data_IF_703389545708
#
_entry.id   IF_703389545708
#
_cell.length_a   1.000
_cell.length_b   1.000
_cell.length_c   1.000
_cell.angle_alpha   90.00
_cell.angle_beta   90.00
_cell.angle_gamma   90.00
#
_symmetry.space_group_name_H-M   'P 1'
#
loop_
_entity.id
_entity.type
_entity.pdbx_description
1 polymer ?
#
# COMPACT_ATOMS: atom_id res chain seq x y z
N UNK A 1 -8.14 -0.94 18.21
CA UNK A 1 -8.46 -0.59 16.75
C UNK A 1 -8.48 -1.68 15.63
N UNK A 2 -8.78 -2.38 15.00
CA UNK A 2 -8.43 -3.15 14.29
C UNK A 2 -7.80 -2.75 13.13
N UNK A 3 -7.18 -3.71 11.83
CA UNK A 3 -6.38 -3.02 11.12
C UNK A 3 -7.68 -3.50 9.89
N UNK A 4 -7.44 -3.21 8.49
CA UNK A 4 -8.00 -3.61 7.60
C UNK A 4 -7.93 -5.14 7.27
N UNK A 5 -7.00 -5.42 7.58
CA UNK A 5 -6.75 -7.02 7.62
C UNK A 5 -6.24 -7.48 8.50
N UNK A 6 -6.88 -8.83 8.93
CA UNK A 6 -7.09 -9.37 10.47
C UNK A 6 -5.31 -9.84 10.81
N UNK A 7 -4.62 -10.23 9.92
CA UNK A 7 -3.13 -10.19 9.67
C UNK A 7 -2.34 -9.42 10.06
N UNK A 8 -2.91 -8.10 9.73
CA UNK A 8 -1.63 -6.64 10.01
C UNK A 8 -2.25 -6.20 11.54
N UNK A 9 -3.42 -6.59 12.04
CA UNK A 9 -3.60 -5.96 13.40
C UNK A 9 -2.52 -5.93 14.42
N UNK A 10 -1.49 -7.29 14.88
CA UNK A 10 -0.62 -6.95 15.40
C UNK A 10 0.57 -6.30 14.92
N UNK A 11 1.06 -6.11 14.05
CA UNK A 11 1.69 -4.92 13.19
C UNK A 11 1.59 -3.66 13.62
N UNK A 12 -0.04 -3.31 13.72
CA UNK A 12 -0.57 -2.56 13.79
C UNK A 12 -0.39 -1.45 14.97
N UNK A 13 -0.81 -2.98 16.00
CA UNK A 13 -0.52 -1.83 17.70
C UNK A 13 0.94 -1.80 17.60
N UNK A 14 1.70 -2.46 17.62
CA UNK A 14 3.22 -2.34 17.24
C UNK A 14 3.78 -0.53 16.97
N UNK A 15 3.36 -0.28 15.59
CA UNK A 15 3.46 0.42 15.15
C UNK A 15 2.63 1.68 15.99
N UNK A 16 1.43 1.76 16.41
CA UNK A 16 0.80 2.46 16.93
C UNK A 16 1.15 3.21 18.18
N UNK A 17 1.89 1.84 18.87
CA UNK A 17 2.60 2.23 20.15
C UNK A 17 3.95 3.08 19.79
N UNK A 18 4.70 2.52 19.16
CA UNK A 18 6.23 2.83 18.44
C UNK A 18 5.47 4.78 18.22
N UNK A 19 4.86 5.12 17.39
CA UNK A 19 4.44 6.65 16.74
C UNK A 19 4.00 7.17 17.92
N UNK A 20 2.93 6.61 18.47
CA UNK A 20 2.53 7.58 19.98
C UNK A 20 3.68 7.82 20.66
N UNK A 21 4.13 7.34 21.19
CA UNK A 21 5.70 7.39 21.87
C UNK A 21 6.62 8.02 21.24
N UNK A 22 6.93 8.41 20.36
CA UNK A 22 7.66 9.49 19.14
C UNK A 22 7.22 10.27 19.13
N UNK A 23 5.88 10.43 18.64
CA UNK A 23 4.97 11.75 18.37
C UNK A 23 4.73 12.88 20.03
N UNK A 24 4.58 11.88 21.03
CA UNK A 24 4.96 12.92 22.12
C UNK A 24 6.18 13.22 22.28
N UNK A 25 6.93 12.41 22.74
CA UNK A 25 8.42 12.81 22.81
C UNK A 25 9.39 13.25 22.54
N UNK A 26 9.25 13.45 21.06
CA UNK A 26 10.54 13.72 19.81
C UNK A 26 9.37 14.78 18.88
N UNK A 27 8.47 13.93 18.10
CA UNK A 27 7.62 15.35 16.94
C UNK A 27 7.29 16.72 17.66
N UNK A 28 6.46 16.45 18.83
CA UNK A 28 5.78 17.60 19.44
C UNK A 28 7.06 18.76 20.57
N UNK A 29 8.31 18.18 20.39
CA UNK A 29 9.89 18.97 20.80
C UNK A 29 10.56 19.29 19.60
N UNK A 30 9.71 19.23 18.21
CA UNK A 30 10.98 19.48 17.18
C UNK A 30 11.38 18.41 16.75
N UNK A 31 11.21 17.26 16.89
CA UNK A 31 12.81 16.49 16.76
C UNK A 31 11.78 15.50 15.74
N UNK A 32 11.52 15.66 14.14
CA UNK A 32 11.59 15.43 13.10
C UNK A 32 11.84 13.96 12.75
N UNK A 33 12.98 13.38 13.18
CA UNK A 33 13.42 12.31 12.71
C UNK A 33 12.76 11.21 13.42
N UNK A 34 11.88 10.16 11.91
CA UNK A 34 10.90 9.15 12.05
C UNK A 34 11.55 7.86 11.95
N UNK A 35 12.81 7.86 12.03
CA UNK A 35 13.72 6.85 12.00
C UNK A 35 13.55 5.49 13.09
N UNK A 36 12.80 5.89 13.97
CA UNK A 36 12.51 4.80 15.49
C UNK A 36 11.46 4.41 14.51
N UNK A 37 10.53 4.35 14.37
CA UNK A 37 9.39 3.98 13.95
C UNK A 37 9.50 3.43 12.34
N UNK A 38 10.03 3.85 11.68
CA UNK A 38 10.04 3.31 9.98
C UNK A 38 10.21 1.90 9.57
N UNK A 39 11.05 1.18 10.35
CA UNK A 39 10.99 0.20 10.24
C UNK A 39 9.87 -1.14 10.52
N UNK A 40 8.73 -0.56 11.28
CA UNK A 40 8.00 -1.03 12.12
C UNK A 40 6.55 -0.92 10.89
N UNK A 41 6.97 0.35 10.19
CA UNK A 41 6.11 1.25 9.52
C UNK A 41 5.88 0.31 8.04
N UNK A 42 7.03 0.29 7.57
CA UNK A 42 7.29 -0.34 5.94
C UNK A 42 6.80 -1.80 6.18
N UNK A 43 6.78 -2.72 7.57
CA UNK A 43 6.14 -3.83 7.10
C UNK A 43 4.74 -3.75 7.44
N UNK A 44 4.66 -2.62 8.39
CA UNK A 44 2.63 -2.62 8.54
C UNK A 44 1.88 -2.00 7.06
N UNK A 45 2.61 -1.08 6.85
CA UNK A 45 2.52 -0.53 5.33
C UNK A 45 1.99 -1.87 4.47
N UNK A 46 3.23 -2.33 4.00
CA UNK A 46 2.92 -3.79 2.89
C UNK A 46 2.11 -4.43 3.24
N UNK A 47 1.56 -5.01 4.60
CA UNK A 47 0.46 -6.38 4.73
C UNK A 47 -0.98 -5.35 4.74
N UNK A 48 -1.02 -3.59 4.90
CA UNK A 48 -1.89 -3.06 4.63
C UNK A 48 -2.51 -2.95 3.26
N UNK A 49 -1.35 -3.02 2.30
CA UNK A 49 -1.40 -2.12 1.12
C UNK A 49 -2.15 -3.67 0.38
N UNK A 50 -1.40 -5.12 0.75
CA UNK A 50 -1.88 -6.16 0.49
C UNK A 50 -3.32 -6.59 0.70
N UNK A 51 -3.69 -6.38 2.31
CA UNK A 51 -5.22 -6.03 2.52
C UNK A 51 -6.30 -5.69 1.49
N UNK A 52 -6.15 -4.43 1.20
CA UNK A 52 -6.40 -3.25 0.70
C UNK A 52 -7.01 -4.01 -0.79
N UNK A 53 -5.97 -4.62 -1.36
CA UNK A 53 -5.97 -5.36 -2.58
C UNK A 53 -7.05 -6.42 -2.71
N UNK A 54 -6.79 -7.09 -1.95
CA UNK A 54 -7.33 -8.34 -1.55
C UNK A 54 -9.00 -7.95 -1.41
N UNK A 55 -9.44 -7.26 -0.46
CA UNK A 55 -10.41 -6.62 -0.01
C UNK A 55 -11.24 -5.81 -1.52
N UNK A 56 -10.44 -5.45 -2.42
CA UNK A 56 -10.96 -4.80 -3.59
C UNK A 56 -10.99 -3.25 -3.18
N UNK A 57 -10.64 -2.72 -2.31
CA UNK A 57 -10.85 -1.19 -2.06
C UNK A 57 -10.72 -0.55 -2.93
N UNK A 58 -10.87 0.75 -3.50
CA UNK A 58 -10.65 1.91 -4.26
C UNK A 58 -9.99 3.01 -3.49
N UNK A 59 -9.06 3.40 -3.87
CA UNK A 59 -8.50 4.49 -2.97
C UNK A 59 -8.24 5.69 -4.23
N UNK A 60 -8.65 5.30 -5.27
CA UNK A 60 -8.91 6.06 -6.29
C UNK A 60 -8.83 7.87 -6.01
N UNK A 61 -9.98 8.33 -5.19
CA UNK A 61 -10.79 9.16 -4.88
C UNK A 61 -9.54 10.13 -3.68
N UNK A 62 -8.73 9.17 -3.23
CA UNK A 62 -7.96 9.82 -2.35
C UNK A 62 -6.62 10.12 -3.21
N UNK A 63 -6.16 11.22 -3.01
CA UNK A 63 -4.73 11.41 -3.69
C UNK A 63 -3.49 10.88 -4.57
N UNK A 64 -3.07 11.21 -5.78
CA UNK A 64 -2.43 10.53 -6.06
C UNK A 64 -0.90 9.52 -5.72
N UNK A 65 -0.54 10.04 -4.52
CA UNK A 65 0.26 9.81 -3.59
C UNK A 65 -0.04 8.23 -3.15
N UNK A 66 -1.34 7.65 -3.71
CA UNK A 66 -1.50 6.05 -3.25
C UNK A 66 -1.93 5.44 -4.69
N UNK A 67 -0.82 5.26 -5.24
CA UNK A 67 -0.87 4.66 -6.32
C UNK A 67 -0.85 2.89 -5.69
N UNK A 68 -2.03 2.53 -5.27
CA UNK A 68 -2.09 0.81 -5.39
C UNK A 68 -2.05 0.31 -6.72
N UNK A 69 -0.99 0.25 -7.73
CA UNK A 69 -0.69 -0.11 -9.23
C UNK A 69 -1.66 -1.24 -9.58
N UNK A 70 -2.93 -1.07 -9.85
CA UNK A 70 -3.60 -1.80 -10.06
C UNK A 70 -3.28 -1.78 -12.20
N UNK A 71 -1.96 -2.42 -12.44
CA UNK A 71 -1.73 -2.91 -13.77
C UNK A 71 -3.10 -3.89 -13.97
N UNK A 72 -3.99 -3.70 -14.51
CA UNK A 72 -4.26 -5.05 -14.90
C UNK A 72 -5.82 -4.72 -15.42
N UNK A 73 -5.57 -3.85 -17.47
CA UNK A 73 -6.58 -3.73 -18.54
C UNK A 73 -5.83 -4.68 -19.33
N UNK A 74 -6.15 -6.32 -19.30
CA UNK A 74 -6.40 -7.09 -20.03
C UNK A 74 -7.32 -6.78 -21.09
N UNK A 75 -6.87 -6.59 -22.51
CA UNK A 75 -7.64 -7.01 -23.70
C UNK A 75 -6.92 -7.74 -24.72
N UNK A 76 -7.23 -8.85 -24.77
CA UNK A 76 -7.12 -10.25 -25.49
C UNK A 76 -8.12 -10.45 -26.59
N UNK A 77 -7.37 -10.44 -27.39
CA UNK A 77 -7.98 -11.59 -28.66
C UNK A 77 -9.10 -11.10 -29.43
N UNK A 78 -8.76 -11.09 -30.44
CA UNK A 78 -9.27 -11.88 -31.84
C UNK A 78 -8.20 -12.45 -32.90
N UNK A 79 -8.22 -13.46 -32.98
CA UNK A 79 -7.13 -13.70 -34.17
C UNK A 79 -7.97 -14.07 -35.98
N UNK A 80 -7.20 -13.46 -36.61
CA UNK A 80 -7.99 -13.91 -38.36
C UNK A 80 -6.29 -14.14 -39.11
N UNK A 81 -6.19 -15.14 -39.46
CA UNK A 81 -5.02 -15.56 -40.61
C UNK A 81 -4.71 -15.19 -42.04
N UNK A 82 -3.69 -15.56 -42.18
CA UNK A 82 -3.35 -15.42 -43.71
C UNK A 82 -3.38 -14.27 -44.35
N UNK A 83 -2.65 -14.07 -45.36
CA UNK A 83 -1.42 -14.47 -46.33
C UNK A 83 -0.61 -13.77 -47.38
N UNK A 84 1.10 -13.45 -47.41
CA UNK A 84 1.44 -13.51 -48.44
C UNK A 84 1.40 -12.37 -49.48
N UNK A 85 3.17 -11.90 -50.07
CA UNK A 85 2.88 -11.22 -51.20
C UNK A 85 3.39 -9.83 -51.72
N UNK A 86 4.60 -9.49 -51.48
CA UNK A 86 5.77 -9.36 -52.61
C UNK A 86 4.89 -7.67 -53.50
N UNK A 87 5.39 -6.88 -53.53
CA UNK A 87 5.90 -5.86 -54.78
C UNK A 87 6.51 -4.66 -53.96
#
# INVERSE_FOLDING_TARGET
>A
MSSVGEDCNELKQQYDACFNSWFSERFLKGQTDDSACAPIFRIYQECVKRAIKEKKIDLREIDPIFETGLEDDNANRSGGKQQAGKS
#
